data_IF_697302883274
#
_entry.id   IF_697302883274
#
_cell.length_a   1.000
_cell.length_b   1.000
_cell.length_c   1.000
_cell.angle_alpha   90.00
_cell.angle_beta   90.00
_cell.angle_gamma   90.00
#
_symmetry.space_group_name_H-M   'P 1'
#
loop_
_entity.id
_entity.type
_entity.pdbx_description
1 polymer ?
#
# COMPACT_ATOMS: atom_id res chain seq x y z
N UNK A 1 22.53 -30.98 -1.94
CA UNK A 1 23.64 -30.80 -3.21
C UNK A 1 23.19 -31.96 -4.25
N UNK A 2 22.78 -31.58 -5.53
CA UNK A 2 22.51 -32.13 -6.34
C UNK A 2 20.98 -31.56 -7.07
N UNK A 3 20.70 -31.80 -8.23
CA UNK A 3 21.54 -31.02 -9.31
C UNK A 3 20.16 -30.89 -10.53
N UNK A 4 20.31 -29.62 -11.00
CA UNK A 4 19.34 -29.23 -12.54
C UNK A 4 18.76 -30.15 -13.43
N UNK A 5 18.17 -30.12 -14.01
CA UNK A 5 17.71 -30.27 -15.78
C UNK A 5 16.66 -30.32 -16.41
N UNK A 6 17.23 -28.76 -17.19
CA UNK A 6 16.27 -28.41 -18.44
C UNK A 6 15.65 -29.38 -19.20
N UNK A 7 14.36 -28.81 -19.43
CA UNK A 7 13.57 -29.24 -20.57
C UNK A 7 13.55 -28.24 -21.82
N UNK A 8 14.08 -28.24 -22.97
CA UNK A 8 14.02 -27.45 -24.00
C UNK A 8 13.00 -28.33 -24.80
N UNK A 9 12.33 -27.74 -25.45
CA UNK A 9 10.86 -28.17 -26.44
C UNK A 9 11.10 -27.35 -27.90
N UNK A 10 12.08 -28.21 -29.05
CA UNK A 10 11.95 -27.26 -30.46
C UNK A 10 11.20 -28.18 -31.23
N UNK A 11 10.35 -27.33 -32.24
CA UNK A 11 9.82 -28.03 -33.41
C UNK A 11 8.06 -27.95 -33.35
N UNK A 12 7.61 -27.84 -34.25
CA UNK A 12 7.24 -27.60 -35.85
C UNK A 12 6.45 -27.25 -36.50
N UNK A 13 6.99 -26.55 -37.73
CA UNK A 13 6.37 -25.86 -39.02
C UNK A 13 5.65 -26.70 -39.93
N UNK A 14 4.31 -26.58 -39.89
CA UNK A 14 3.41 -26.92 -41.35
C UNK A 14 2.77 -25.78 -42.21
N UNK A 15 2.48 -25.98 -43.08
CA UNK A 15 1.73 -25.15 -44.17
C UNK A 15 0.76 -25.93 -45.22
N UNK A 16 -0.20 -25.51 -45.16
CA UNK A 16 -1.38 -25.74 -46.34
C UNK A 16 -2.07 -24.44 -46.72
N UNK A 17 -1.82 -24.58 -48.12
CA UNK A 17 -2.72 -23.44 -49.52
C UNK A 17 -4.06 -23.96 -49.98
N UNK A 18 -5.10 -23.50 -49.65
CA UNK A 18 -5.96 -23.29 -50.59
C UNK A 18 -6.62 -21.92 -51.31
N UNK A 19 -6.95 -21.66 -52.24
CA UNK A 19 -7.04 -21.08 -53.50
C UNK A 19 -8.59 -21.22 -53.31
N UNK A 20 -9.60 -19.99 -53.08
CA UNK A 20 -10.76 -19.40 -54.28
C UNK A 20 -11.37 -18.67 -53.65
N UNK A 21 -11.64 -17.18 -54.60
CA UNK A 21 -12.18 -15.91 -54.64
C UNK A 21 -13.48 -15.71 -54.18
N UNK A 22 -13.85 -14.71 -52.95
CA UNK A 22 -15.10 -14.24 -53.39
C UNK A 22 -15.06 -12.49 -52.95
N UNK A 23 -15.57 -11.50 -52.97
CA UNK A 23 -15.57 -10.20 -53.03
C UNK A 23 -16.40 -9.90 -51.59
N UNK A 24 -16.55 -9.62 -50.45
CA UNK A 24 -18.03 -9.33 -49.80
C UNK A 24 -17.51 -7.98 -48.55
N UNK A 25 -17.59 -6.91 -49.09
CA UNK A 25 -17.38 -6.03 -47.86
C UNK A 25 -18.61 -6.22 -46.96
N UNK A 26 -17.49 -6.15 -45.55
CA UNK A 26 -18.54 -5.92 -44.91
C UNK A 26 -17.91 -5.63 -43.61
N UNK A 27 -17.97 -4.21 -43.10
CA UNK A 27 -17.47 -3.46 -41.95
C UNK A 27 -16.35 -4.76 -41.06
N UNK A 28 -15.66 -3.61 -40.87
CA UNK A 28 -14.38 -4.13 -39.80
C UNK A 28 -15.23 -3.98 -38.88
N UNK A 29 -14.48 -5.46 -37.24
CA UNK A 29 -14.44 -5.28 -36.13
C UNK A 29 -13.85 -4.14 -35.82
N UNK A 30 -14.04 -2.25 -35.30
CA UNK A 30 -13.57 -2.13 -34.48
C UNK A 30 -13.80 -2.66 -33.44
N UNK A 31 -12.14 -3.62 -32.84
CA UNK A 31 -11.92 -3.79 -31.34
C UNK A 31 -11.47 -2.40 -30.81
N UNK A 32 -12.85 -1.72 -29.85
CA UNK A 32 -12.72 -0.92 -29.14
C UNK A 32 -11.76 -1.60 -28.10
N UNK A 33 -10.91 -0.39 -27.06
CA UNK A 33 -10.06 -0.88 -25.91
C UNK A 33 -10.46 -1.31 -24.63
N UNK A 34 -10.60 -2.78 -24.66
CA UNK A 34 -10.62 -3.87 -23.42
C UNK A 34 -9.38 -3.66 -22.45
N UNK A 35 -8.51 -2.90 -22.79
CA UNK A 35 -7.52 -2.44 -21.90
C UNK A 35 -7.68 -1.74 -20.90
N UNK A 36 -8.39 -1.10 -20.40
CA UNK A 36 -8.69 -0.25 -19.92
C UNK A 36 -10.00 -0.47 -19.06
N UNK A 37 -10.44 -1.05 -18.74
CA UNK A 37 -11.59 -1.78 -17.75
C UNK A 37 -10.93 -2.61 -16.51
N UNK A 38 -9.65 -3.25 -16.64
CA UNK A 38 -8.45 -3.99 -15.51
C UNK A 38 -7.57 -2.78 -14.96
N UNK A 39 -7.61 -1.67 -15.64
CA UNK A 39 -6.67 -0.93 -15.19
C UNK A 39 -7.70 0.24 -14.68
N UNK A 40 -8.63 0.62 -14.58
CA UNK A 40 -9.97 1.20 -14.00
C UNK A 40 -10.34 0.26 -12.67
N UNK A 41 -10.75 -0.83 -12.84
CA UNK A 41 -10.82 -1.28 -11.58
C UNK A 41 -10.01 -1.74 -10.89
N UNK A 42 -8.57 -1.72 -11.57
CA UNK A 42 -6.86 -1.78 -10.16
C UNK A 42 -6.91 -0.19 -9.81
N UNK A 43 -7.41 0.95 -10.55
CA UNK A 43 -7.13 2.17 -9.76
C UNK A 43 -8.44 2.50 -8.39
N UNK A 44 -9.43 2.09 -8.91
CA UNK A 44 -10.45 2.40 -7.85
C UNK A 44 -10.80 1.14 -6.87
N UNK A 45 -9.77 -0.35 -6.74
CA UNK A 45 -9.39 -0.55 -5.45
C UNK A 45 -8.18 -0.14 -4.75
N UNK A 46 -7.72 1.08 -5.10
CA UNK A 46 -6.76 1.79 -4.31
C UNK A 46 -6.86 2.85 -3.32
N UNK A 47 -6.97 2.06 -2.21
CA UNK A 47 -7.30 3.52 -0.77
C UNK A 47 -6.58 4.72 -1.14
N UNK A 48 -7.17 5.83 -1.21
CA UNK A 48 -6.89 7.16 -1.50
C UNK A 48 -5.84 7.30 -0.11
N UNK A 49 -4.82 7.99 0.07
CA UNK A 49 -4.58 8.34 0.98
C UNK A 49 -5.02 9.45 2.12
N UNK A 50 -5.82 10.51 1.35
CA UNK A 50 -6.54 11.22 2.39
C UNK A 50 -7.64 10.47 3.18
N UNK A 51 -7.86 9.21 3.33
CA UNK A 51 -8.92 8.11 4.32
C UNK A 51 -7.23 8.43 5.80
N UNK A 52 -6.56 8.47 5.71
CA UNK A 52 -5.64 8.41 6.57
C UNK A 52 -5.30 9.87 7.78
N UNK A 53 -6.29 10.78 7.05
CA UNK A 53 -6.38 12.26 7.57
C UNK A 53 -7.26 12.04 9.00
N UNK A 54 -7.06 12.96 10.10
CA UNK A 54 -7.69 12.49 11.51
C UNK A 54 -6.80 11.89 12.07
N UNK A 55 -7.33 12.07 13.49
CA UNK A 55 -6.54 11.60 14.74
C UNK A 55 -6.98 10.02 15.23
N UNK A 56 -5.93 9.11 15.64
CA UNK A 56 -6.08 8.20 15.92
C UNK A 56 -5.41 7.46 17.28
N UNK A 57 -6.29 7.19 18.07
CA UNK A 57 -6.04 6.85 19.45
C UNK A 57 -5.60 5.33 19.64
N UNK A 58 -4.12 4.87 20.17
CA UNK A 58 -3.99 3.68 21.03
C UNK A 58 -5.33 3.17 21.62
N UNK A 59 -5.58 1.72 21.69
CA UNK A 59 -6.71 0.94 22.72
C UNK A 59 -5.81 0.59 23.42
N UNK A 60 -4.50 0.75 23.55
CA UNK A 60 -4.30 -0.06 25.10
C UNK A 60 -3.67 1.44 26.09
N UNK A 61 -3.80 2.71 25.34
CA UNK A 61 -3.31 3.84 26.26
C UNK A 61 -3.56 5.29 25.48
N UNK A 62 -3.48 6.47 26.08
CA UNK A 62 -3.94 7.46 25.67
C UNK A 62 -2.88 8.27 24.63
N UNK A 63 -2.32 7.44 23.85
CA UNK A 63 -1.17 7.81 22.54
C UNK A 63 -2.16 7.90 21.91
N UNK A 64 -1.84 9.30 20.71
CA UNK A 64 -2.64 9.96 19.75
C UNK A 64 -1.78 10.04 18.39
N UNK A 65 -1.52 9.62 17.50
CA UNK A 65 -1.34 9.84 15.93
C UNK A 65 -2.29 11.09 15.22
N UNK A 66 -2.06 12.15 15.15
CA UNK A 66 -2.59 13.00 14.38
C UNK A 66 -2.06 13.02 12.83
N UNK A 67 -2.99 12.65 11.65
CA UNK A 67 -2.42 12.84 10.32
C UNK A 67 -2.76 14.26 10.13
N UNK A 68 -2.60 15.43 9.51
CA UNK A 68 -3.26 16.33 9.04
C UNK A 68 -3.44 16.48 7.42
N UNK A 69 -2.05 15.93 6.75
CA UNK A 69 -2.19 16.03 5.55
C UNK A 69 -1.69 14.82 5.04
N UNK A 70 -1.79 14.55 3.80
CA UNK A 70 -0.86 14.02 2.85
C UNK A 70 -0.25 14.32 2.38
N UNK A 71 0.73 14.49 1.25
CA UNK A 71 1.36 14.58 0.48
C UNK A 71 1.39 13.71 -1.06
N UNK A 72 1.52 14.20 -2.00
CA UNK A 72 1.95 13.31 -3.62
C UNK A 72 2.86 12.48 -3.38
N UNK A 73 3.95 12.48 -2.83
CA UNK A 73 4.85 11.65 -2.99
C UNK A 73 5.33 10.89 -1.53
N UNK A 74 4.34 10.96 -1.50
CA UNK A 74 4.22 9.66 0.23
C UNK A 74 4.82 10.24 1.71
N UNK A 75 4.85 11.76 2.01
CA UNK A 75 5.38 12.22 3.23
C UNK A 75 4.17 12.71 3.50
N UNK A 76 3.89 12.70 5.29
CA UNK A 76 3.37 12.85 6.14
C UNK A 76 3.54 14.27 6.41
N UNK A 77 1.92 14.93 7.26
CA UNK A 77 2.20 15.73 8.07
C UNK A 77 1.66 15.34 9.21
N UNK A 78 2.39 14.27 10.24
CA UNK A 78 2.31 13.75 11.69
C UNK A 78 2.12 15.03 12.78
N UNK A 79 1.35 14.54 13.96
CA UNK A 79 2.18 14.99 15.00
C UNK A 79 1.77 13.62 16.07
N UNK A 80 2.68 13.11 17.00
CA UNK A 80 2.40 11.95 18.16
C UNK A 80 2.34 12.82 19.34
N UNK A 81 1.63 12.42 20.23
CA UNK A 81 1.46 12.57 21.66
C UNK A 81 1.39 11.80 22.57
N UNK A 82 2.31 11.95 23.77
CA UNK A 82 2.36 11.01 24.94
C UNK A 82 2.99 11.59 26.26
N UNK A 83 1.76 12.14 26.70
CA UNK A 83 0.81 13.30 26.26
C UNK A 83 0.93 14.58 25.66
N UNK A 84 1.98 15.05 25.82
CA UNK A 84 3.33 15.49 25.06
C UNK A 84 3.36 15.44 23.78
N UNK A 85 3.38 16.22 22.93
CA UNK A 85 3.90 16.38 21.50
C UNK A 85 5.50 15.69 21.57
N UNK A 86 5.95 14.93 21.07
CA UNK A 86 6.87 13.86 20.38
C UNK A 86 8.10 14.31 19.51
N UNK A 87 9.00 14.48 19.00
CA UNK A 87 9.16 15.05 17.71
C UNK A 87 9.43 14.10 17.03
N UNK A 88 8.87 13.56 15.44
CA UNK A 88 8.70 13.43 14.15
C UNK A 88 10.39 13.95 13.55
N UNK A 89 11.12 12.43 13.47
CA UNK A 89 12.13 12.43 12.47
C UNK A 89 11.72 12.31 10.82
N UNK A 90 10.87 11.29 10.59
CA UNK A 90 10.17 10.85 9.37
C UNK A 90 8.75 10.32 9.85
N UNK A 91 8.02 10.86 8.67
CA UNK A 91 6.41 9.73 8.55
C UNK A 91 6.52 9.99 7.22
N UNK A 92 6.41 8.68 6.67
CA UNK A 92 5.62 8.48 5.01
C UNK A 92 4.73 7.28 5.19
N UNK A 93 3.52 7.57 4.03
CA UNK A 93 2.69 6.83 3.32
C UNK A 93 3.61 5.95 2.33
N UNK A 94 3.10 4.83 1.98
CA UNK A 94 3.25 4.25 0.70
C UNK A 94 2.36 2.51 0.75
N UNK A 95 2.17 2.21 -0.25
CA UNK A 95 1.53 1.71 -1.06
C UNK A 95 2.39 0.16 -1.21
N UNK A 96 1.94 -0.94 -0.43
CA UNK A 96 2.82 -2.20 -0.11
C UNK A 96 1.60 -3.34 -0.72
N UNK A 97 1.75 -3.79 -1.65
CA UNK A 97 0.61 -4.85 -1.96
C UNK A 97 -0.58 -4.03 -2.68
N UNK A 98 -1.45 -4.44 -1.54
CA UNK A 98 -3.01 -4.50 -1.36
C UNK A 98 -3.30 -3.62 0.30
N UNK A 99 -2.37 -3.15 0.65
CA UNK A 99 -2.30 -2.08 2.11
C UNK A 99 -1.35 -1.01 1.84
N UNK A 100 -2.32 0.34 2.34
CA UNK A 100 -1.47 1.35 2.59
C UNK A 100 -0.83 0.97 4.11
N UNK A 101 0.48 1.17 3.73
CA UNK A 101 1.20 1.44 5.20
C UNK A 101 1.87 2.89 5.65
N UNK A 102 1.73 3.31 6.57
CA UNK A 102 2.39 4.49 7.42
C UNK A 102 3.67 3.73 8.33
N UNK A 103 4.93 4.48 7.89
CA UNK A 103 6.04 4.63 8.68
C UNK A 103 6.03 5.77 9.60
N UNK A 104 6.50 5.75 11.01
CA UNK A 104 6.70 7.15 11.46
C UNK A 104 8.17 6.52 12.66
N UNK A 105 8.96 7.45 12.70
CA UNK A 105 10.09 7.86 13.30
C UNK A 105 10.23 8.67 14.20
N UNK A 106 10.14 8.48 15.76
CA UNK A 106 9.72 9.64 16.95
C UNK A 106 11.68 9.36 17.24
N UNK A 107 11.63 11.06 17.50
CA UNK A 107 13.29 11.25 17.84
C UNK A 107 13.14 12.31 18.67
N UNK A 108 13.14 12.12 19.93
CA UNK A 108 12.92 12.86 20.98
C UNK A 108 13.85 12.72 22.63
N UNK A 109 13.61 13.06 23.42
CA UNK A 109 14.47 13.33 24.84
C UNK A 109 13.54 12.03 25.52
N UNK A 110 13.93 10.55 25.43
CA UNK A 110 13.63 8.99 25.98
C UNK A 110 12.79 8.41 23.90
N UNK A 111 12.93 8.69 23.11
CA UNK A 111 12.81 8.55 22.56
C UNK A 111 14.02 8.31 21.22
N UNK A 112 14.81 7.59 21.17
CA UNK A 112 16.58 7.78 20.45
C UNK A 112 15.78 7.08 18.88
N UNK A 113 15.03 7.03 18.20
CA UNK A 113 14.40 6.84 17.00
C UNK A 113 13.51 5.12 17.43
N UNK A 114 12.25 5.19 17.90
CA UNK A 114 11.72 4.28 18.13
C UNK A 114 10.72 4.43 16.94
N UNK A 115 10.04 3.67 16.07
CA UNK A 115 8.98 3.51 15.10
C UNK A 115 8.10 2.92 15.04
N UNK A 116 6.87 3.56 14.47
CA UNK A 116 5.74 2.91 14.15
C UNK A 116 5.54 1.98 12.75
N UNK A 117 5.45 1.28 12.06
CA UNK A 117 5.05 0.32 11.26
C UNK A 117 3.61 -0.10 11.43
N UNK A 118 2.73 1.05 10.68
CA UNK A 118 1.35 0.62 10.78
C UNK A 118 0.70 0.28 9.03
N UNK A 119 -0.79 -0.10 8.96
CA UNK A 119 -1.25 -0.69 7.64
C UNK A 119 -2.51 -0.66 8.11
N UNK A 120 -3.30 0.52 7.09
CA UNK A 120 -4.85 1.25 7.34
C UNK A 120 -5.60 -0.38 7.24
N UNK A 121 -6.53 -0.20 7.68
CA UNK A 121 -7.84 -1.13 6.82
C UNK A 121 -9.10 -0.50 7.20
N UNK A 122 -9.29 0.31 5.73
CA UNK A 122 -10.40 0.24 5.29
C UNK A 122 -11.83 -0.28 6.20
N UNK A 123 -12.01 -1.45 6.03
CA UNK A 123 -12.95 -2.47 6.32
C UNK A 123 -12.98 -1.82 8.20
N UNK A 124 -12.10 -1.74 8.97
CA UNK A 124 -12.27 -1.41 10.22
C UNK A 124 -11.67 0.05 11.22
N UNK A 125 -12.06 0.55 10.07
CA UNK A 125 -11.55 2.09 10.40
C UNK A 125 -10.18 2.33 11.14
N UNK A 126 -9.28 1.42 11.20
CA UNK A 126 -8.10 1.61 11.90
C UNK A 126 -6.67 1.37 11.45
N UNK A 127 -5.99 1.76 12.05
CA UNK A 127 -4.64 1.45 11.96
C UNK A 127 -3.79 0.50 12.53
N UNK A 128 -3.24 -0.22 12.40
CA UNK A 128 -2.51 -2.03 12.89
C UNK A 128 -1.44 -2.34 12.53
N UNK A 129 -0.02 -2.53 13.34
CA UNK A 129 0.82 -2.94 13.21
C UNK A 129 1.54 -3.03 13.98
N UNK A 130 3.09 -2.35 14.35
CA UNK A 130 3.96 -2.74 15.09
C UNK A 130 5.00 -1.19 15.65
N UNK A 131 4.82 -1.12 16.59
CA UNK A 131 5.70 -0.45 17.87
C UNK A 131 7.11 -0.89 17.99
N UNK A 132 8.42 -0.25 17.88
CA UNK A 132 9.30 -0.57 17.75
C UNK A 132 9.93 0.33 19.22
N UNK A 133 10.13 -0.13 20.31
CA UNK A 133 11.11 0.49 21.17
C UNK A 133 12.20 0.36 21.57
N UNK A 134 12.85 1.60 20.88
CA UNK A 134 14.60 1.60 20.72
C UNK A 134 14.87 1.37 22.12
N UNK A 135 14.53 2.47 23.03
CA UNK A 135 15.06 1.94 24.73
C UNK A 135 15.07 0.25 25.17
N UNK A 136 14.52 -0.04 25.16
CA UNK A 136 14.29 -1.61 25.47
C UNK A 136 14.68 -2.72 23.98
N UNK A 137 14.48 -2.07 23.03
CA UNK A 137 14.67 -3.03 21.94
C UNK A 137 13.83 -4.21 21.66
N UNK A 138 12.49 -3.38 21.64
CA UNK A 138 11.24 -4.83 21.98
C UNK A 138 10.21 -4.07 20.79
N UNK A 139 9.70 -5.11 19.99
CA UNK A 139 8.67 -4.85 19.58
C UNK A 139 7.12 -4.88 20.39
N UNK A 140 5.89 -4.49 19.97
CA UNK A 140 4.71 -4.26 20.31
C UNK A 140 3.86 -4.43 19.27
N UNK A 141 2.81 -5.34 18.89
CA UNK A 141 1.88 -5.31 18.45
C UNK A 141 0.66 -3.93 18.78
N UNK A 142 0.48 -3.19 18.07
CA UNK A 142 -0.69 -1.56 18.28
C UNK A 142 -1.99 -1.88 17.32
N UNK A 143 -2.27 -1.05 17.96
CA UNK A 143 -3.79 -0.80 17.15
C UNK A 143 -4.11 0.38 17.12
N UNK A 144 -4.39 1.21 16.73
CA UNK A 144 -4.99 2.53 16.54
C UNK A 144 -5.98 3.09 15.74
N UNK A 145 -7.27 3.58 16.90
CA UNK A 145 -8.90 3.64 16.23
C UNK A 145 -9.31 5.12 16.16
N UNK A 146 -9.77 5.33 14.58
CA UNK A 146 -10.06 6.83 14.38
C UNK A 146 -10.53 7.72 15.76
N UNK A 147 -10.32 8.87 16.41
CA UNK A 147 -10.82 9.17 16.99
C UNK A 147 -12.60 9.93 16.44
N UNK A 148 -13.76 9.90 16.96
CA UNK A 148 -14.69 10.56 16.58
C UNK A 148 -14.73 11.80 17.31
N UNK A 149 -14.73 13.07 16.00
CA UNK A 149 -14.86 14.57 16.49
C UNK A 149 -16.06 14.78 17.36
#
# INVERSE_FOLDING_TARGET
>A
MCSEKNRVFLATLLVCICFITGCGDKGTPSEGPAVNADARTLAENQISPEKLIGRWQRRDGPYVIEIRKTNDDGPLDVAYYNPKPINIAEAKVSQEEAAMKIFIELRDKGYPGSTYTLYYSSKRDMLGGTYFHAGIKQYFQVFFVRMKQ
#
